data_IF_231227631185
#
_entry.id   IF_231227631185
#
_cell.length_a   1.000
_cell.length_b   1.000
_cell.length_c   1.000
_cell.angle_alpha   90.00
_cell.angle_beta   90.00
_cell.angle_gamma   90.00
#
_symmetry.space_group_name_H-M   'P 1'
#
loop_
_entity.id
_entity.type
_entity.pdbx_description
1 polymer ?
#
# COMPACT_ATOMS: atom_id res chain seq x y z
N UNK A 1 35.22 -45.80 -35.76
CA UNK A 1 33.69 -46.17 -35.30
C UNK A 1 33.63 -45.55 -33.67
N UNK A 2 32.56 -44.76 -33.84
CA UNK A 2 31.85 -44.09 -32.49
C UNK A 2 33.07 -44.08 -31.72
N UNK A 3 32.85 -42.82 -30.73
CA UNK A 3 33.06 -42.40 -29.67
C UNK A 3 32.33 -41.15 -29.75
N UNK A 4 31.25 -41.15 -29.85
CA UNK A 4 30.18 -40.14 -29.61
C UNK A 4 30.31 -39.23 -28.42
N UNK A 5 30.24 -37.83 -28.33
CA UNK A 5 30.09 -36.87 -28.19
C UNK A 5 28.94 -37.08 -26.50
N UNK A 6 29.40 -37.38 -25.35
CA UNK A 6 28.62 -37.09 -24.17
C UNK A 6 29.16 -36.73 -23.28
N UNK A 7 28.90 -35.01 -23.53
CA UNK A 7 29.48 -34.24 -22.13
C UNK A 7 28.48 -32.86 -22.87
N UNK A 8 27.28 -33.28 -23.20
CA UNK A 8 26.32 -31.92 -23.60
C UNK A 8 25.20 -32.82 -22.63
N UNK A 9 25.29 -33.24 -21.55
CA UNK A 9 23.76 -32.87 -20.86
C UNK A 9 23.94 -32.75 -19.61
N UNK A 10 24.69 -31.67 -18.96
CA UNK A 10 24.74 -30.61 -17.60
C UNK A 10 23.72 -30.13 -17.97
N UNK A 11 22.14 -30.39 -17.87
CA UNK A 11 20.69 -30.04 -18.11
C UNK A 11 21.48 -28.64 -17.11
N UNK A 12 20.85 -27.62 -17.85
CA UNK A 12 20.25 -26.04 -17.71
C UNK A 12 19.66 -26.41 -16.29
N UNK A 13 20.40 -26.51 -15.01
CA UNK A 13 19.98 -25.87 -13.59
C UNK A 13 19.48 -24.29 -13.74
N UNK A 14 18.14 -24.06 -14.70
CA UNK A 14 17.52 -22.97 -14.22
C UNK A 14 17.32 -22.69 -13.06
N UNK A 15 18.15 -22.05 -12.22
CA UNK A 15 17.21 -22.05 -10.69
C UNK A 15 16.47 -21.17 -11.58
N UNK A 16 15.09 -22.36 -10.76
CA UNK A 16 13.74 -21.41 -10.54
C UNK A 16 13.79 -20.74 -9.26
N UNK A 17 14.82 -19.94 -9.13
CA UNK A 17 14.56 -19.00 -7.50
C UNK A 17 12.79 -19.17 -7.20
N UNK A 18 12.42 -20.51 -6.37
CA UNK A 18 11.03 -20.67 -5.90
C UNK A 18 11.46 -19.34 -4.37
N UNK A 19 11.02 -18.73 -4.72
CA UNK A 19 10.63 -17.34 -3.00
C UNK A 19 9.86 -18.56 -2.18
N UNK A 20 10.65 -18.86 -1.35
CA UNK A 20 9.67 -19.50 -0.45
C UNK A 20 8.94 -18.44 0.30
N UNK A 21 7.04 -18.73 0.30
CA UNK A 21 6.60 -18.01 1.15
C UNK A 21 7.00 -18.20 3.19
N UNK A 22 6.54 -17.27 3.90
CA UNK A 22 6.82 -17.08 5.06
C UNK A 22 7.14 -15.96 5.75
N UNK A 23 7.52 -16.35 7.25
CA UNK A 23 7.90 -14.81 7.85
C UNK A 23 9.62 -15.01 7.84
N UNK A 24 9.71 -13.59 7.35
CA UNK A 24 10.44 -12.79 7.06
C UNK A 24 11.19 -11.52 7.55
N UNK A 25 11.89 -11.36 8.42
CA UNK A 25 12.68 -10.10 8.70
C UNK A 25 13.15 -8.71 8.16
N UNK A 26 13.12 -8.29 7.06
CA UNK A 26 13.83 -7.54 6.26
C UNK A 26 14.14 -6.60 6.66
N UNK A 27 15.18 -6.57 5.76
CA UNK A 27 16.31 -4.80 6.52
C UNK A 27 16.92 -3.99 5.64
N UNK A 28 16.64 -2.55 5.93
CA UNK A 28 17.01 -1.73 5.22
C UNK A 28 18.71 -1.81 4.90
N UNK A 29 19.75 -2.04 3.87
CA UNK A 29 21.12 -2.09 3.49
C UNK A 29 21.15 -0.41 3.42
N UNK A 30 20.90 0.38 2.63
CA UNK A 30 20.90 1.51 1.87
C UNK A 30 19.78 2.44 2.25
N UNK A 31 19.92 3.49 2.81
CA UNK A 31 19.04 4.45 2.18
C UNK A 31 19.58 5.86 1.70
N UNK A 32 19.38 6.34 0.56
CA UNK A 32 19.72 7.56 -0.16
C UNK A 32 18.89 8.53 0.29
N UNK A 33 19.04 9.55 0.83
CA UNK A 33 17.78 10.57 0.81
C UNK A 33 17.92 11.90 0.21
N UNK A 34 19.21 11.73 -0.63
CA UNK A 34 19.10 12.51 -1.80
C UNK A 34 18.38 12.45 -3.17
N UNK A 35 18.12 10.79 -3.54
CA UNK A 35 17.40 10.13 -4.54
C UNK A 35 16.58 9.71 -4.22
N UNK A 36 16.32 9.50 -2.72
CA UNK A 36 14.92 8.75 -2.50
C UNK A 36 15.01 7.44 -2.39
N UNK A 37 16.68 6.99 -3.08
CA UNK A 37 16.18 5.20 -3.47
C UNK A 37 16.68 4.53 -2.38
N UNK A 38 16.09 3.06 -2.18
CA UNK A 38 16.23 2.35 -1.06
C UNK A 38 16.84 1.13 -1.44
N UNK A 39 17.86 0.21 -1.08
CA UNK A 39 18.43 -0.87 -1.05
C UNK A 39 17.87 -1.84 -0.20
N UNK A 40 16.86 -2.76 -0.03
CA UNK A 40 16.20 -3.58 1.22
C UNK A 40 16.31 -5.12 0.78
N UNK A 41 17.10 -5.88 1.90
CA UNK A 41 17.22 -7.32 1.87
C UNK A 41 16.16 -7.50 2.69
N UNK A 42 15.23 -8.55 1.80
CA UNK A 42 14.04 -9.12 2.54
C UNK A 42 14.28 -10.54 2.92
N UNK A 43 15.21 -11.44 2.13
CA UNK A 43 15.67 -12.55 2.91
C UNK A 43 16.92 -12.59 2.14
N UNK A 44 17.81 -14.00 1.80
CA UNK A 44 18.80 -14.16 1.27
C UNK A 44 18.95 -14.13 -0.29
N UNK A 45 17.61 -14.41 -0.77
CA UNK A 45 17.59 -14.92 -2.51
C UNK A 45 16.51 -13.21 -2.75
N UNK A 46 16.41 -12.66 -2.28
CA UNK A 46 15.96 -11.32 -2.31
C UNK A 46 15.92 -9.98 -1.99
N UNK A 47 16.86 -9.65 -2.59
CA UNK A 47 17.37 -8.12 -2.11
C UNK A 47 16.69 -6.93 -3.23
N UNK A 48 15.68 -6.35 -3.01
CA UNK A 48 15.27 -5.08 -3.70
C UNK A 48 15.69 -3.41 -3.72
N UNK A 49 16.04 -2.91 -5.21
CA UNK A 49 16.20 -1.87 -5.73
C UNK A 49 15.23 -0.79 -5.79
N UNK A 50 14.26 -0.24 -4.49
CA UNK A 50 13.64 0.74 -4.59
C UNK A 50 13.93 2.06 -5.04
N UNK A 51 12.98 2.23 -5.30
CA UNK A 51 12.79 3.93 -5.99
C UNK A 51 11.79 4.38 -6.25
N UNK A 52 11.55 5.60 -6.09
CA UNK A 52 10.30 6.25 -5.82
C UNK A 52 9.41 6.47 -7.46
N UNK A 53 7.60 6.12 -7.03
CA UNK A 53 6.85 6.04 -8.32
C UNK A 53 6.17 7.37 -7.96
N UNK A 54 6.20 7.79 -9.47
CA UNK A 54 5.33 9.04 -9.44
C UNK A 54 4.45 8.44 -10.80
N UNK A 55 3.41 8.12 -9.90
CA UNK A 55 1.88 7.52 -11.15
C UNK A 55 0.61 8.47 -10.57
N UNK A 56 0.58 9.10 -9.77
CA UNK A 56 -0.80 9.99 -9.65
C UNK A 56 -0.87 11.33 -10.23
N UNK A 57 -2.28 11.88 -10.55
CA UNK A 57 -2.04 13.45 -10.80
C UNK A 57 -1.94 14.23 -9.52
N UNK A 58 -1.68 15.46 -9.84
CA UNK A 58 -1.36 16.39 -8.71
C UNK A 58 -2.69 16.27 -7.81
N UNK A 59 -3.68 16.18 -7.88
CA UNK A 59 -5.12 15.67 -7.13
C UNK A 59 -5.71 14.85 -8.07
N UNK A 60 -6.62 14.22 -7.10
CA UNK A 60 -7.38 13.32 -7.59
C UNK A 60 -8.76 12.53 -6.79
N UNK A 61 -9.96 12.78 -6.95
CA UNK A 61 -10.85 12.61 -5.81
C UNK A 61 -10.95 11.30 -5.41
N UNK A 62 -11.46 10.60 -4.33
CA UNK A 62 -11.79 9.30 -3.98
C UNK A 62 -12.89 9.38 -3.25
N UNK A 63 -13.68 8.33 -3.57
CA UNK A 63 -14.78 7.99 -3.10
C UNK A 63 -14.61 6.54 -2.30
N UNK A 64 -15.06 7.00 -0.76
CA UNK A 64 -14.46 6.01 -0.18
C UNK A 64 -15.98 5.56 0.65
N UNK A 65 -16.15 4.67 1.75
CA UNK A 65 -17.17 4.66 2.76
C UNK A 65 -16.28 4.57 4.11
N UNK A 66 -16.86 5.29 5.36
CA UNK A 66 -16.01 4.88 6.42
C UNK A 66 -17.44 4.85 7.06
N UNK A 67 -17.40 3.66 7.96
CA UNK A 67 -18.81 3.36 8.94
C UNK A 67 -19.77 3.53 7.99
N UNK A 68 -19.77 3.10 7.16
CA UNK A 68 -21.03 2.71 5.86
C UNK A 68 -22.03 3.99 5.59
N UNK A 69 -20.95 5.27 6.06
CA UNK A 69 -21.00 6.35 5.38
C UNK A 69 -20.18 7.07 4.46
N UNK A 70 -20.98 6.85 2.99
CA UNK A 70 -20.06 7.29 2.06
C UNK A 70 -19.08 8.63 2.16
N UNK A 71 -17.92 8.37 1.84
CA UNK A 71 -17.24 9.77 1.46
C UNK A 71 -16.65 10.39 0.42
N UNK A 72 -16.22 11.71 0.63
CA UNK A 72 -15.47 12.06 -1.01
C UNK A 72 -14.62 13.16 -0.06
N UNK A 73 -12.92 12.77 -0.14
CA UNK A 73 -12.35 13.72 -0.93
C UNK A 73 -11.62 14.10 -1.72
N UNK A 74 -10.56 15.26 -1.68
CA UNK A 74 -9.74 15.62 -3.08
C UNK A 74 -8.19 14.67 -2.17
N UNK A 75 -7.73 14.19 -2.57
CA UNK A 75 -6.27 13.69 -2.55
C UNK A 75 -4.78 14.33 -3.10
N UNK A 76 -4.17 14.68 -2.54
CA UNK A 76 -3.27 14.90 -3.65
C UNK A 76 -2.51 13.69 -3.65
N UNK A 77 -1.86 13.84 -5.24
CA UNK A 77 -1.08 12.72 -6.18
C UNK A 77 0.42 12.67 -4.84
N UNK A 78 0.91 13.50 -4.44
CA UNK A 78 1.96 13.78 -3.78
C UNK A 78 1.85 13.08 -2.52
N UNK A 79 0.70 12.98 -1.25
CA UNK A 79 0.64 12.91 -0.70
C UNK A 79 0.40 10.89 -0.81
N UNK A 80 -0.57 10.59 -1.72
CA UNK A 80 -0.48 9.11 -2.14
C UNK A 80 0.49 8.13 -2.50
N UNK A 81 1.51 9.33 -3.23
CA UNK A 81 2.56 8.29 -3.41
C UNK A 81 4.29 8.56 -2.69
N UNK A 82 3.89 9.41 -1.29
CA UNK A 82 4.44 9.28 -0.49
C UNK A 82 5.30 8.50 0.21
N UNK A 83 4.99 7.32 0.36
CA UNK A 83 5.71 6.03 0.45
C UNK A 83 5.32 4.79 -0.04
N UNK A 84 5.47 5.15 -1.83
CA UNK A 84 5.44 4.34 -2.86
C UNK A 84 6.75 4.04 -3.40
N UNK A 85 7.03 2.93 -3.78
CA UNK A 85 8.05 3.31 -4.44
C UNK A 85 7.89 1.90 -5.30
N UNK A 86 8.81 1.38 -6.41
CA UNK A 86 9.24 0.30 -7.21
C UNK A 86 9.91 -0.43 -7.34
N UNK A 87 10.52 -1.76 -7.91
CA UNK A 87 11.19 -2.55 -8.19
C UNK A 87 11.21 -3.16 -9.81
N UNK A 88 11.98 -2.96 -10.80
CA UNK A 88 11.94 -3.16 -12.17
C UNK A 88 11.86 -4.86 -12.14
N UNK A 89 12.76 -4.88 -11.63
CA UNK A 89 13.61 -6.64 -11.15
C UNK A 89 12.33 -7.82 -11.18
N UNK A 90 11.91 -7.71 -9.69
CA UNK A 90 10.78 -7.64 -8.88
C UNK A 90 9.55 -7.74 -9.32
N UNK A 91 8.98 -6.68 -10.29
CA UNK A 91 8.11 -6.29 -10.87
C UNK A 91 7.12 -5.55 -9.06
N UNK A 92 7.63 -5.00 -8.84
CA UNK A 92 7.56 -5.07 -6.84
C UNK A 92 6.67 -3.59 -6.95
N UNK A 93 5.27 -3.08 -6.36
CA UNK A 93 4.52 -1.99 -6.09
C UNK A 93 4.88 -1.95 -4.77
N UNK A 94 5.17 -1.00 -3.77
CA UNK A 94 5.52 -1.21 -2.22
C UNK A 94 4.94 -0.11 -2.03
N UNK A 95 3.92 0.01 -0.58
CA UNK A 95 4.67 0.92 0.75
C UNK A 95 5.25 1.16 1.32
N UNK A 96 6.26 1.77 1.82
CA UNK A 96 7.54 1.20 2.74
C UNK A 96 8.04 2.70 3.43
N UNK A 97 7.51 2.45 4.70
CA UNK A 97 7.90 3.53 6.09
C UNK A 97 8.88 2.91 6.49
N UNK A 98 9.25 3.89 7.31
CA UNK A 98 11.15 3.64 8.23
C UNK A 98 10.58 4.21 9.29
N UNK A 99 9.69 4.81 9.81
CA UNK A 99 9.39 5.78 10.96
C UNK A 99 9.63 4.38 12.33
N UNK A 100 8.60 3.43 12.24
CA UNK A 100 8.80 2.83 13.72
C UNK A 100 9.76 1.43 13.50
N UNK A 101 10.76 1.61 12.44
CA UNK A 101 11.33 0.73 12.03
C UNK A 101 11.11 -0.35 10.26
N UNK A 102 11.62 -0.78 9.84
CA UNK A 102 10.92 -0.57 8.28
C UNK A 102 9.85 -1.73 8.16
N UNK A 103 9.04 -1.19 8.05
CA UNK A 103 7.53 -1.61 7.33
C UNK A 103 7.39 -1.71 5.85
N UNK A 104 6.78 -2.73 5.45
CA UNK A 104 6.62 -2.90 3.56
C UNK A 104 5.02 -3.52 3.54
N UNK A 105 4.24 -2.93 2.69
CA UNK A 105 3.46 -3.45 2.13
C UNK A 105 3.35 -3.11 0.64
N UNK A 106 2.73 -4.31 -0.05
CA UNK A 106 2.51 -4.21 -1.53
C UNK A 106 2.49 -6.15 -2.25
N UNK A 107 2.77 -5.63 -3.40
CA UNK A 107 3.06 -7.07 -3.88
C UNK A 107 4.18 -7.06 -4.57
N UNK A 108 4.66 -8.07 -5.15
CA UNK A 108 6.11 -8.32 -5.86
C UNK A 108 5.37 -9.07 -7.25
N UNK A 109 5.28 -8.82 -8.42
CA UNK A 109 5.57 -9.69 -9.51
C UNK A 109 3.68 -10.27 -9.46
N UNK A 110 3.60 -11.02 -10.10
CA UNK A 110 1.74 -11.66 -10.21
C UNK A 110 0.76 -12.26 -8.90
N UNK A 111 1.59 -12.79 -8.18
CA UNK A 111 1.33 -13.65 -7.10
C UNK A 111 2.15 -13.42 -5.74
N UNK A 112 3.33 -12.96 -5.60
CA UNK A 112 3.84 -12.80 -4.56
C UNK A 112 3.21 -11.37 -3.59
N UNK A 113 3.19 -11.45 -2.37
CA UNK A 113 2.36 -10.17 -1.76
C UNK A 113 3.84 -10.75 -0.37
N UNK A 114 3.95 -9.25 0.55
CA UNK A 114 4.35 -8.51 1.36
C UNK A 114 3.60 -7.86 1.93
N UNK A 115 3.25 -8.07 3.35
CA UNK A 115 2.74 -7.32 4.69
C UNK A 115 3.51 -7.52 5.81
N UNK A 116 3.47 -6.55 6.45
CA UNK A 116 4.12 -6.49 8.18
C UNK A 116 2.97 -7.50 9.19
N UNK A 117 3.92 -8.28 10.04
CA UNK A 117 3.07 -8.75 11.23
C UNK A 117 2.91 -8.09 12.77
N UNK A 118 2.07 -7.11 12.68
CA UNK A 118 2.63 -6.39 14.17
C UNK A 118 2.42 -7.40 15.77
N UNK A 119 1.65 -8.34 15.41
CA UNK A 119 0.98 -9.50 15.95
C UNK A 119 2.86 -9.73 16.42
N UNK A 120 3.55 -10.32 16.01
CA UNK A 120 4.89 -10.90 15.90
C UNK A 120 5.78 -10.33 16.59
N UNK A 121 6.47 -11.10 17.88
CA UNK A 121 7.72 -10.51 18.20
C UNK A 121 9.16 -9.95 17.33
N UNK A 122 9.26 -9.11 17.81
CA UNK A 122 10.56 -8.16 16.78
C UNK A 122 11.84 -9.51 17.32
N UNK A 123 12.79 -9.19 15.82
CA UNK A 123 13.95 -10.15 16.08
C UNK A 123 14.75 -9.67 16.97
N UNK A 124 16.00 -10.65 17.14
CA UNK A 124 16.91 -10.21 18.53
C UNK A 124 17.54 -8.52 17.90
N UNK A 125 17.49 -8.11 16.88
CA UNK A 125 18.14 -7.12 16.04
C UNK A 125 17.21 -5.90 15.76
N UNK A 126 15.61 -5.82 16.28
CA UNK A 126 14.81 -5.33 16.45
C UNK A 126 13.68 -5.11 15.50
N UNK A 127 14.29 -5.95 14.24
CA UNK A 127 13.24 -5.68 12.85
C UNK A 127 12.25 -6.48 13.66
N UNK A 128 11.19 -5.47 12.24
CA UNK A 128 9.76 -6.25 12.15
C UNK A 128 9.58 -6.94 11.43
N UNK A 129 8.49 -7.92 12.14
CA UNK A 129 8.39 -9.35 11.39
C UNK A 129 7.23 -9.00 9.82
N UNK A 130 7.61 -9.84 9.04
CA UNK A 130 6.91 -9.40 7.55
C UNK A 130 6.27 -11.08 7.02
N UNK A 131 4.67 -11.15 6.31
CA UNK A 131 4.73 -12.36 6.38
C UNK A 131 5.06 -12.15 4.87
N UNK A 132 5.99 -13.45 3.40
CA UNK A 132 5.79 -13.53 2.72
C UNK A 132 4.88 -14.25 2.21
N UNK A 133 4.06 -14.37 1.11
CA UNK A 133 3.09 -14.96 0.91
C UNK A 133 2.66 -14.99 -0.88
N UNK A 134 2.10 -16.44 -1.28
CA UNK A 134 1.64 -16.38 -2.75
C UNK A 134 -0.06 -15.72 -2.49
N UNK A 135 -0.78 -14.86 -3.05
CA UNK A 135 -1.92 -14.61 -3.57
C UNK A 135 -2.40 -15.95 -4.14
N UNK A 136 -3.50 -15.93 -4.62
CA UNK A 136 -4.41 -16.55 -5.86
C UNK A 136 -3.71 -15.65 -7.10
N UNK A 137 -3.94 -16.19 -8.23
CA UNK A 137 -3.03 -15.22 -9.18
C UNK A 137 -4.63 -14.29 -9.55
N UNK A 138 -5.44 -13.40 -9.36
CA UNK A 138 -6.12 -12.44 -9.72
C UNK A 138 -7.17 -13.23 -10.99
N UNK A 139 -7.86 -13.28 -11.08
CA UNK A 139 -8.69 -13.80 -12.20
C UNK A 139 -8.83 -13.01 -13.15
N UNK A 140 -8.37 -11.73 -12.80
CA UNK A 140 -8.51 -10.66 -14.07
C UNK A 140 -7.11 -10.73 -15.20
N UNK A 141 -5.94 -11.84 -15.04
CA UNK A 141 -5.14 -12.18 -15.52
C UNK A 141 -4.99 -13.32 -15.76
N UNK A 142 -5.98 -14.24 -15.47
CA UNK A 142 -6.20 -15.48 -16.11
C UNK A 142 -6.95 -15.65 -17.51
N UNK A 143 -7.03 -14.36 -17.71
CA UNK A 143 -8.23 -14.53 -19.49
C UNK A 143 -9.69 -14.24 -19.45
N UNK A 144 -9.94 -12.95 -18.92
CA UNK A 144 -11.27 -12.48 -19.63
C UNK A 144 -11.06 -11.15 -19.33
N UNK A 145 -11.53 -9.87 -19.58
CA UNK A 145 -11.75 -8.82 -19.62
C UNK A 145 -13.37 -8.61 -19.51
N UNK A 146 -13.89 -8.88 -18.05
CA UNK A 146 -14.79 -8.98 -18.35
C UNK A 146 -15.03 -7.24 -17.29
N UNK A 147 -15.59 -6.54 -18.49
CA UNK A 147 -16.99 -5.61 -17.71
C UNK A 147 -17.19 -5.25 -16.53
N UNK A 148 -16.33 -5.38 -15.25
CA UNK A 148 -16.58 -4.65 -13.59
C UNK A 148 -15.56 -4.11 -13.22
N UNK A 149 -15.08 -3.85 -13.89
CA UNK A 149 -14.24 -1.88 -13.46
C UNK A 149 -15.25 -1.30 -13.76
N UNK A 150 -16.05 -0.51 -12.83
CA UNK A 150 -16.99 0.28 -12.60
C UNK A 150 -17.07 1.49 -13.70
N UNK A 151 -17.89 1.26 -14.59
CA UNK A 151 -17.72 1.70 -15.66
C UNK A 151 -18.68 3.49 -14.93
N UNK A 152 -17.59 4.86 -15.17
CA UNK A 152 -17.91 6.01 -14.70
C UNK A 152 -18.87 6.47 -15.44
N UNK A 153 -19.82 5.99 -16.16
CA UNK A 153 -20.96 6.88 -17.09
C UNK A 153 -21.74 5.99 -16.37
N UNK A 154 -21.84 4.91 -15.46
CA UNK A 154 -23.06 4.24 -14.64
C UNK A 154 -23.21 5.35 -13.82
N UNK A 155 -22.69 6.25 -13.31
CA UNK A 155 -23.22 7.17 -11.86
C UNK A 155 -24.80 7.95 -12.04
N UNK A 156 -25.36 7.00 -11.80
CA UNK A 156 -26.85 7.43 -11.45
C UNK A 156 -27.01 8.78 -11.16
N UNK A 157 -27.44 10.11 -11.85
CA UNK A 157 -27.55 11.41 -11.98
C UNK A 157 -29.26 11.30 -11.21
N UNK A 158 -29.98 10.10 -10.90
CA UNK A 158 -31.19 9.91 -10.17
C UNK A 158 -30.91 10.89 -9.10
N UNK A 159 -29.99 10.79 -8.02
CA UNK A 159 -30.14 11.19 -6.74
C UNK A 159 -30.17 12.86 -7.02
N UNK A 160 -29.62 13.66 -7.90
CA UNK A 160 -29.53 14.49 -8.04
C UNK A 160 -31.03 15.18 -8.29
N UNK A 161 -31.91 14.64 -8.64
CA UNK A 161 -33.16 15.18 -9.10
C UNK A 161 -34.74 15.26 -7.88
N UNK A 162 -33.93 14.59 -6.46
CA UNK A 162 -34.84 14.38 -5.51
C UNK A 162 -34.55 15.41 -4.48
N UNK A 163 -33.94 16.44 -4.28
CA UNK A 163 -33.80 17.63 -3.67
C UNK A 163 -33.80 19.11 -4.54
N UNK A 164 -35.15 19.11 -4.99
CA UNK A 164 -35.13 20.22 -5.98
C UNK A 164 -36.73 21.12 -5.69
N UNK A 165 -37.48 20.34 -5.15
CA UNK A 165 -38.60 21.02 -4.63
C UNK A 165 -39.05 20.61 -3.30
N UNK A 166 -38.72 22.18 -2.67
CA UNK A 166 -39.67 22.58 -1.99
C UNK A 166 -38.40 24.00 -1.29
N UNK A 167 -38.67 24.88 -2.27
CA UNK A 167 -38.36 26.37 -1.52
C UNK A 167 -39.50 26.95 -1.60
N UNK A 168 -40.16 26.86 -0.46
CA UNK A 168 -41.05 28.02 0.27
C UNK A 168 -40.71 28.61 0.77
N UNK A 169 -41.07 30.20 0.15
CA UNK A 169 -40.81 31.49 0.35
C UNK A 169 -40.91 31.94 1.66
N UNK A 170 -39.89 32.37 2.78
CA UNK A 170 -40.02 33.28 3.99
C UNK A 170 -38.68 33.40 4.53
N UNK A 171 -37.90 34.98 4.04
CA UNK A 171 -36.97 35.16 4.91
C UNK A 171 -37.64 36.23 6.05
N UNK A 172 -36.83 36.61 7.00
CA UNK A 172 -35.41 36.28 7.23
C UNK A 172 -35.27 36.45 9.06
N UNK A 173 -34.03 35.70 9.63
CA UNK A 173 -33.26 36.49 11.10
C UNK A 173 -32.08 35.80 10.94
N UNK A 174 -30.94 36.40 10.38
CA UNK A 174 -29.48 36.82 11.38
C UNK A 174 -29.36 35.98 11.96
N UNK A 175 -27.70 36.44 11.84
CA UNK A 175 -26.37 35.70 12.62
C UNK A 175 -25.48 34.44 12.89
N UNK A 176 -24.14 34.86 12.92
CA UNK A 176 -22.97 34.94 13.07
C UNK A 176 -22.19 33.41 12.98
N UNK A 177 -21.44 33.56 12.23
CA UNK A 177 -20.28 32.52 12.50
C UNK A 177 -19.41 32.69 13.63
N UNK A 178 -19.17 31.60 13.91
CA UNK A 178 -17.79 31.86 14.91
C UNK A 178 -17.35 29.92 15.57
N UNK A 179 -16.31 29.96 15.29
CA UNK A 179 -15.58 29.17 16.54
C UNK A 179 -16.05 27.16 15.86
N UNK A 180 -14.83 26.65 15.16
CA UNK A 180 -14.22 25.38 16.05
C UNK A 180 -12.74 25.43 15.53
N UNK A 181 -11.89 26.15 15.85
CA UNK A 181 -10.51 26.19 16.17
C UNK A 181 -10.28 25.73 18.02
N UNK A 182 -10.85 24.90 18.32
CA UNK A 182 -10.12 24.70 19.57
C UNK A 182 -10.48 23.38 20.12
N UNK A 183 -10.24 22.27 19.47
CA UNK A 183 -10.41 20.95 20.32
C UNK A 183 -9.06 19.54 19.94
N UNK A 184 -8.25 20.62 19.94
CA UNK A 184 -7.21 19.20 19.79
C UNK A 184 -5.65 19.87 20.40
N UNK A 185 -5.90 20.57 21.80
CA UNK A 185 -5.37 20.37 23.12
C UNK A 185 -5.49 19.84 24.23
N UNK A 186 -5.05 19.16 24.62
CA UNK A 186 -5.06 18.00 25.87
C UNK A 186 -6.01 17.02 25.71
N UNK A 187 -5.66 16.02 25.60
CA UNK A 187 -5.29 14.40 25.91
C UNK A 187 -4.37 14.10 26.03
N UNK A 188 -2.95 14.55 27.38
CA UNK A 188 -2.35 13.09 26.71
C UNK A 188 -1.83 13.65 28.81
N UNK A 189 -2.49 12.64 29.32
CA UNK A 189 -1.22 11.81 30.21
C UNK A 189 -2.10 11.09 31.41
N UNK A 190 -1.67 9.68 31.06
CA UNK A 190 -1.45 8.77 32.24
C UNK A 190 -1.63 9.08 33.62
N UNK A 191 -2.02 7.76 34.07
CA UNK A 191 -2.28 7.52 35.60
C UNK A 191 -0.53 7.16 36.65
N UNK A 192 -0.87 7.50 37.76
CA UNK A 192 0.62 7.32 38.16
C UNK A 192 -0.02 6.75 39.87
N UNK A 193 0.41 5.62 40.36
CA UNK A 193 -0.08 5.06 41.38
C UNK A 193 0.34 6.18 43.13
N UNK A 194 0.05 5.99 44.02
CA UNK A 194 0.95 5.60 45.30
C UNK A 194 -0.38 5.16 46.64
N UNK A 195 0.28 3.67 47.28
CA UNK A 195 0.15 3.87 48.64
C UNK A 195 -0.53 4.71 49.10
N UNK A 196 -0.96 4.65 50.98
CA UNK A 196 -0.46 3.73 51.67
C UNK A 196 -1.58 2.83 52.31
#
# INVERSE_FOLDING_TARGET
>A
MRRVLLWLLLPLASCLVTTEPGIIYPRMLISRSDTGEKVVKLNDDITLNLRKSTIFPEEFLVYTSADETPARYLMKGEDAEANLYHDVKYMASLDVSDEDGLEILGAMGPTLRIKPMPDMERSADGQKAHMLYHDEEPEFLRDKFHDDMGDPRKFDNTTSALERDEFDSSEPASLQGSSLVQSRRLQKHHTHTRLP
#
